data_IF_840729550293
#
_entry.id   IF_840729550293
#
_cell.length_a   1.000
_cell.length_b   1.000
_cell.length_c   1.000
_cell.angle_alpha   90.00
_cell.angle_beta   90.00
_cell.angle_gamma   90.00
#
_symmetry.space_group_name_H-M   'P 1'
#
loop_
_entity.id
_entity.type
_entity.pdbx_description
1 polymer ?
#
# COMPACT_ATOMS: atom_id res chain seq x y z
N UNK A 1 39.96 13.09 15.93
CA UNK A 1 38.61 12.80 15.43
C UNK A 1 37.82 12.12 15.97
N UNK A 2 37.36 12.23 16.99
CA UNK A 2 36.31 12.10 18.33
C UNK A 2 35.19 11.32 17.50
N UNK A 3 34.63 10.46 17.04
CA UNK A 3 33.36 10.08 16.64
C UNK A 3 32.31 10.39 17.82
N UNK A 4 31.87 11.14 18.23
CA UNK A 4 30.61 11.26 18.75
C UNK A 4 29.87 9.84 19.10
N UNK A 5 29.58 9.21 20.51
CA UNK A 5 29.12 8.15 20.43
C UNK A 5 27.33 8.46 20.05
N UNK A 6 27.09 8.70 19.84
CA UNK A 6 25.14 9.58 19.46
C UNK A 6 24.50 7.83 19.44
N UNK A 7 23.51 7.66 20.76
CA UNK A 7 22.92 7.09 21.47
C UNK A 7 22.30 5.80 19.72
N UNK A 8 22.26 5.06 19.32
CA UNK A 8 21.37 4.23 18.23
C UNK A 8 20.13 4.78 18.68
N UNK A 9 19.28 4.84 17.92
CA UNK A 9 18.04 4.78 17.80
C UNK A 9 17.27 3.44 18.21
N UNK A 10 15.50 3.46 18.71
CA UNK A 10 15.76 2.32 19.45
C UNK A 10 14.85 1.59 18.28
N UNK A 11 15.12 0.31 18.30
CA UNK A 11 14.43 0.05 16.60
C UNK A 11 13.10 0.19 16.33
N UNK A 12 13.11 0.36 15.12
CA UNK A 12 11.45 0.08 15.19
C UNK A 12 10.60 -0.87 15.24
N UNK A 13 9.31 -0.67 16.18
CA UNK A 13 8.32 -1.16 16.53
C UNK A 13 7.64 -1.35 14.71
N UNK A 14 7.66 -2.64 14.42
CA UNK A 14 6.66 -2.83 13.11
C UNK A 14 5.30 -3.62 13.53
N UNK A 15 4.35 -3.28 12.97
CA UNK A 15 2.77 -3.60 13.03
C UNK A 15 2.36 -4.34 12.06
N UNK A 16 2.16 -5.47 12.20
CA UNK A 16 1.95 -6.44 10.84
C UNK A 16 0.19 -6.37 10.73
N UNK A 17 -0.04 -6.04 9.73
CA UNK A 17 -1.24 -6.29 9.69
C UNK A 17 -2.06 -7.07 8.18
N UNK A 18 -3.12 -7.20 7.73
CA UNK A 18 -3.11 -7.42 6.32
C UNK A 18 -3.94 -6.97 5.27
N UNK A 19 -4.63 -6.78 4.37
CA UNK A 19 -5.43 -5.87 3.83
C UNK A 19 -6.26 -6.84 2.87
N UNK A 20 -7.80 -6.22 2.11
CA UNK A 20 -8.57 -6.97 1.33
C UNK A 20 -8.63 -7.55 0.00
N UNK A 21 -7.27 -6.72 -0.44
CA UNK A 21 -6.85 -7.24 -1.46
C UNK A 21 -6.06 -9.06 -1.69
N UNK A 22 -5.51 -9.05 -0.39
CA UNK A 22 -5.07 -10.80 0.15
C UNK A 22 -6.34 -11.63 0.26
N UNK A 23 -7.19 -11.28 0.19
CA UNK A 23 -8.61 -11.89 -0.11
C UNK A 23 -9.33 -11.58 -1.50
N UNK A 24 -8.75 -11.20 -2.15
CA UNK A 24 -9.46 -11.47 -3.43
C UNK A 24 -9.95 -9.89 -3.79
N UNK A 25 -10.30 -8.41 -2.95
CA UNK A 25 -11.07 -7.26 -2.73
C UNK A 25 -10.25 -6.60 -3.68
N UNK A 26 -10.66 -6.04 -4.59
CA UNK A 26 -10.46 -4.79 -5.23
C UNK A 26 -11.77 -3.86 -5.55
N UNK A 27 -12.44 -4.61 -5.53
CA UNK A 27 -14.28 -3.55 -5.65
C UNK A 27 -14.70 -3.34 -4.49
N UNK A 28 -16.03 -2.39 -4.38
CA UNK A 28 -16.70 -2.20 -3.07
C UNK A 28 -17.86 -3.03 -3.19
N UNK A 29 -17.79 -3.13 -4.18
CA UNK A 29 -19.08 -4.13 -4.74
C UNK A 29 -18.77 -5.43 -6.20
N UNK A 30 -19.10 -6.53 -5.96
CA UNK A 30 -18.20 -7.30 -6.62
C UNK A 30 -18.69 -9.32 -6.17
N UNK A 31 -19.77 -9.62 -6.61
CA UNK A 31 -20.19 -10.50 -6.35
C UNK A 31 -19.35 -11.60 -6.01
N UNK A 32 -18.13 -11.67 -7.09
CA UNK A 32 -17.04 -12.96 -6.82
C UNK A 32 -16.19 -12.82 -5.97
N UNK A 33 -16.07 -11.46 -5.18
CA UNK A 33 -15.20 -11.16 -3.83
C UNK A 33 -16.37 -12.38 -2.49
N UNK A 34 -14.78 -12.60 -1.66
CA UNK A 34 -15.55 -12.31 -0.41
C UNK A 34 -16.37 -11.52 0.22
N UNK A 35 -17.71 -11.67 1.05
CA UNK A 35 -17.99 -10.99 1.89
C UNK A 35 -17.05 -10.35 3.15
N UNK A 36 -17.02 -8.91 3.66
CA UNK A 36 -16.18 -8.40 4.36
C UNK A 36 -16.42 -8.72 5.78
N UNK A 37 -17.55 -9.82 6.13
CA UNK A 37 -17.51 -10.12 7.33
C UNK A 37 -16.74 -11.18 7.78
N UNK A 38 -16.82 -12.24 6.29
CA UNK A 38 -15.83 -13.51 6.17
C UNK A 38 -14.55 -12.85 6.13
N UNK A 39 -14.19 -11.92 5.28
CA UNK A 39 -12.90 -10.75 5.53
C UNK A 39 -12.22 -10.64 7.24
N UNK A 40 -13.31 -10.22 7.77
CA UNK A 40 -13.09 -10.07 9.18
C UNK A 40 -12.58 -10.93 9.74
N UNK A 41 -13.12 -11.97 10.03
CA UNK A 41 -13.33 -13.31 10.59
C UNK A 41 -12.12 -14.16 10.40
N UNK A 42 -11.44 -14.21 9.25
CA UNK A 42 -10.58 -14.98 8.48
C UNK A 42 -8.98 -13.95 8.66
N UNK A 43 -8.80 -12.98 8.56
CA UNK A 43 -7.72 -12.09 9.00
C UNK A 43 -7.49 -12.21 10.93
N UNK A 44 -8.62 -11.86 11.25
CA UNK A 44 -8.60 -12.21 12.50
C UNK A 44 -8.31 -13.81 13.16
N UNK A 45 -8.47 -15.08 12.54
CA UNK A 45 -7.72 -16.15 12.46
C UNK A 45 -6.56 -16.42 12.29
N UNK A 46 -6.59 -15.85 10.62
CA UNK A 46 -4.88 -15.86 10.49
C UNK A 46 -3.87 -15.29 11.67
N UNK A 47 -4.63 -14.51 13.10
CA UNK A 47 -3.60 -14.14 13.48
C UNK A 47 -2.83 -12.29 13.26
N UNK A 48 -3.84 -12.15 12.41
CA UNK A 48 -3.80 -10.38 12.42
C UNK A 48 -4.41 -9.45 13.71
N UNK A 49 -3.94 -8.58 13.71
CA UNK A 49 -4.24 -7.48 14.54
C UNK A 49 -4.63 -6.04 13.87
N UNK A 50 -4.10 -5.83 12.59
CA UNK A 50 -4.35 -4.74 12.42
C UNK A 50 -4.63 -4.77 10.63
N UNK A 51 -6.15 -4.47 9.95
CA UNK A 51 -6.70 -4.21 8.93
C UNK A 51 -6.28 -2.44 8.09
N UNK A 52 -6.04 -3.02 6.50
CA UNK A 52 -6.33 -1.56 5.90
C UNK A 52 -7.54 -1.71 5.19
N UNK A 53 -8.43 -0.57 5.71
CA UNK A 53 -10.22 -0.75 4.91
C UNK A 53 -10.50 -1.13 3.44
N UNK A 54 -9.11 -0.96 2.48
CA UNK A 54 -9.44 -1.44 1.18
C UNK A 54 -10.29 -0.10 0.47
N UNK A 55 -10.99 -0.78 -0.68
CA UNK A 55 -11.45 -0.14 -1.36
C UNK A 55 -13.21 0.35 -0.55
N UNK A 56 -13.30 1.76 -0.48
CA UNK A 56 -14.31 2.67 -0.09
C UNK A 56 -15.73 1.49 -0.38
N UNK A 57 -16.39 1.36 0.71
CA UNK A 57 -17.74 0.74 0.44
C UNK A 57 -17.62 -1.06 0.51
N UNK A 58 -16.79 -1.23 0.65
CA UNK A 58 -16.38 -2.56 0.75
C UNK A 58 -16.95 -3.45 2.25
N UNK A 59 -16.03 -2.69 3.82
CA UNK A 59 -16.15 -2.87 4.52
C UNK A 59 -17.37 -1.43 4.78
N UNK A 60 -18.27 -1.78 6.09
CA UNK A 60 -19.36 -0.76 6.48
C UNK A 60 -18.69 0.74 6.58
N UNK A 61 -19.52 1.31 5.82
CA UNK A 61 -18.70 2.79 5.72
C UNK A 61 -19.86 3.87 7.02
N UNK A 62 -20.59 2.99 7.97
CA UNK A 62 -20.89 3.58 8.98
C UNK A 62 -20.00 3.57 10.06
N UNK A 63 -19.37 4.19 10.94
CA UNK A 63 -18.20 4.21 11.70
C UNK A 63 -18.27 3.47 12.99
N UNK A 64 -19.99 3.68 13.59
CA UNK A 64 -20.04 2.98 14.74
C UNK A 64 -19.89 1.65 14.50
N UNK A 65 -20.74 1.04 13.42
CA UNK A 65 -20.51 -0.12 12.91
C UNK A 65 -19.30 -1.04 12.48
N UNK A 66 -19.00 -0.31 11.81
CA UNK A 66 -16.75 -0.74 11.51
C UNK A 66 -16.38 -0.68 13.14
N UNK A 67 -16.77 0.08 13.60
CA UNK A 67 -15.88 0.13 15.04
C UNK A 67 -16.26 -1.49 15.88
N UNK A 68 -17.49 -1.25 15.80
CA UNK A 68 -17.78 -2.59 16.86
C UNK A 68 -17.57 -4.22 15.63
N UNK A 69 -17.53 -4.29 14.79
CA UNK A 69 -17.12 -5.19 14.14
C UNK A 69 -15.85 -5.57 14.05
N UNK A 70 -14.82 -4.57 13.87
CA UNK A 70 -13.28 -4.58 13.83
C UNK A 70 -13.28 -5.25 15.58
N UNK A 71 -13.53 -3.92 16.60
CA UNK A 71 -13.63 -4.85 18.01
C UNK A 71 -13.84 -5.67 18.49
N UNK A 72 -15.25 -6.17 17.75
CA UNK A 72 -15.39 -8.04 18.53
C UNK A 72 -14.63 -8.91 17.92
N UNK A 73 -13.69 -8.76 17.17
CA UNK A 73 -12.76 -9.24 16.40
C UNK A 73 -11.11 -9.10 17.02
N UNK A 74 -10.94 -8.55 17.41
CA UNK A 74 -9.90 -7.51 18.41
C UNK A 74 -8.69 -7.10 17.22
N UNK A 75 -9.36 -6.66 15.95
CA UNK A 75 -8.88 -6.41 15.24
C UNK A 75 -8.84 -4.74 15.19
N UNK A 76 -7.88 -3.83 14.73
CA UNK A 76 -7.74 -2.41 14.54
C UNK A 76 -7.62 -1.86 12.89
N UNK A 77 -7.88 -0.86 12.99
CA UNK A 77 -7.72 0.05 11.19
C UNK A 77 -6.44 0.50 11.56
N UNK A 78 -5.95 0.90 10.61
CA UNK A 78 -4.16 1.27 10.06
C UNK A 78 -4.55 2.25 9.18
N UNK A 79 -5.11 2.16 7.73
CA UNK A 79 -5.33 2.86 6.93
C UNK A 79 -6.58 2.67 6.25
N UNK A 80 -6.96 4.26 5.75
CA UNK A 80 -7.81 3.92 4.50
C UNK A 80 -7.15 4.36 2.97
N UNK A 81 -7.66 4.11 1.91
CA UNK A 81 -6.94 3.89 0.44
C UNK A 81 -7.66 4.71 -0.62
N UNK A 82 -7.00 5.23 -1.14
CA UNK A 82 -7.98 6.27 -2.21
C UNK A 82 -6.57 6.35 -3.39
N UNK A 83 -7.28 6.19 -4.53
CA UNK A 83 -6.45 6.53 -6.16
C UNK A 83 -6.96 8.03 -6.25
N UNK A 84 -5.82 8.75 -6.72
CA UNK A 84 -6.04 10.41 -7.10
C UNK A 84 -5.18 10.16 -8.42
N UNK A 85 -5.89 11.20 -9.16
CA UNK A 85 -5.31 11.63 -10.38
C UNK A 85 -4.96 12.89 -10.93
N UNK A 86 -4.42 13.10 -9.57
CA UNK A 86 -3.36 14.50 -9.25
C UNK A 86 -2.44 15.33 -10.58
N UNK A 87 -2.16 14.26 -11.14
CA UNK A 87 -1.24 15.24 -12.44
C UNK A 87 -2.18 15.44 -13.20
N UNK A 88 -3.32 15.52 -13.14
CA UNK A 88 -4.73 16.03 -14.20
C UNK A 88 -4.51 17.58 -13.44
N UNK A 89 -4.28 18.24 -12.14
CA UNK A 89 -3.88 19.74 -12.22
C UNK A 89 -5.57 19.71 -11.26
N UNK A 90 -5.54 20.77 -11.25
CA UNK A 90 -6.57 21.68 -10.74
C UNK A 90 -7.76 21.15 -11.29
N UNK A 91 -8.34 20.27 -12.55
CA UNK A 91 -9.45 20.44 -12.67
C UNK A 91 -10.25 19.22 -12.31
N UNK A 92 -9.12 18.11 -11.47
CA UNK A 92 -9.80 17.22 -10.61
C UNK A 92 -9.92 17.23 -9.36
N UNK A 93 -9.42 18.57 -8.48
CA UNK A 93 -9.10 18.49 -7.29
C UNK A 93 -10.71 18.45 -7.01
N UNK A 94 -11.67 19.24 -6.85
CA UNK A 94 -12.95 19.26 -6.27
C UNK A 94 -13.69 17.64 -6.51
N UNK A 95 -13.31 16.94 -6.98
CA UNK A 95 -13.85 15.59 -7.04
C UNK A 95 -13.22 14.53 -6.47
N UNK A 96 -11.84 14.25 -6.72
CA UNK A 96 -10.61 13.96 -6.04
C UNK A 96 -10.92 14.41 -4.38
N UNK A 97 -10.62 16.06 -3.86
CA UNK A 97 -10.91 16.37 -2.54
C UNK A 97 -12.43 15.17 -1.95
N UNK A 98 -13.37 15.70 -2.62
CA UNK A 98 -14.80 15.01 -2.57
C UNK A 98 -14.60 13.16 -1.65
N UNK A 99 -13.94 12.57 -2.63
CA UNK A 99 -13.89 11.76 -2.37
C UNK A 99 -13.00 11.05 -1.38
N UNK A 100 -11.95 11.95 -1.23
CA UNK A 100 -10.89 11.68 0.07
C UNK A 100 -11.27 11.96 1.52
N UNK A 101 -11.96 13.02 1.29
CA UNK A 101 -12.93 13.76 2.18
C UNK A 101 -13.65 12.61 2.78
N UNK A 102 -14.40 11.84 2.80
CA UNK A 102 -15.04 10.48 2.54
C UNK A 102 -14.65 9.42 3.64
N UNK A 103 -13.16 8.83 2.54
CA UNK A 103 -12.32 7.83 3.30
C UNK A 103 -11.95 8.87 4.23
N UNK A 104 -11.05 9.95 4.35
CA UNK A 104 -10.29 10.02 5.30
C UNK A 104 -10.89 10.41 6.77
N UNK A 105 -12.05 10.55 6.76
CA UNK A 105 -13.37 10.48 7.78
C UNK A 105 -13.77 8.97 8.43
N UNK A 106 -14.08 8.23 7.51
CA UNK A 106 -14.05 7.01 8.35
C UNK A 106 -12.80 6.93 8.55
N UNK A 107 -12.01 6.73 8.16
CA UNK A 107 -10.54 6.48 8.65
C UNK A 107 -10.22 7.21 10.01
N UNK A 108 -10.31 8.26 10.10
CA UNK A 108 -10.24 8.77 11.25
C UNK A 108 -11.36 8.16 12.36
N UNK A 109 -12.28 8.39 12.10
CA UNK A 109 -13.35 7.82 12.82
C UNK A 109 -13.35 5.98 13.84
N UNK A 110 -12.34 5.19 12.41
CA UNK A 110 -12.42 4.57 12.89
C UNK A 110 -11.00 3.92 13.46
N UNK A 111 -10.10 5.00 14.33
CA UNK A 111 -9.09 5.26 14.96
C UNK A 111 -8.18 4.89 14.38
N UNK A 112 -7.80 4.70 13.25
CA UNK A 112 -6.67 5.24 12.12
C UNK A 112 -6.20 6.49 11.95
N UNK A 113 -4.52 6.04 11.54
CA UNK A 113 -3.59 7.43 11.50
C UNK A 113 -3.19 7.69 10.10
N UNK A 114 -3.96 6.80 9.34
CA UNK A 114 -2.84 7.16 7.82
C UNK A 114 -4.01 6.78 7.01
N UNK A 115 -3.74 7.90 5.58
CA UNK A 115 -4.37 7.84 4.42
C UNK A 115 -2.87 7.04 3.32
N UNK A 116 -3.30 6.40 2.85
CA UNK A 116 -2.74 5.37 1.66
C UNK A 116 -3.43 6.57 0.19
N UNK A 117 -2.20 7.09 -0.39
CA UNK A 117 -2.63 7.73 -1.39
C UNK A 117 -1.86 6.95 -3.17
N UNK A 118 -2.83 6.69 -4.00
CA UNK A 118 -2.74 5.95 -5.07
C UNK A 118 -2.60 6.65 -6.44
N UNK A 119 -1.38 6.75 -7.02
CA UNK A 119 -1.71 7.91 -8.50
C UNK A 119 -2.58 7.17 -9.03
N UNK A 120 -2.94 7.86 -10.25
CA UNK A 120 -3.20 7.18 -10.69
C UNK A 120 -3.01 6.10 -12.30
N UNK A 121 -3.79 5.09 -12.26
CA UNK A 121 -3.44 4.32 -13.82
C UNK A 121 -2.94 4.90 -15.02
N UNK A 122 -2.09 4.45 -15.82
CA UNK A 122 -1.69 5.38 -17.29
C UNK A 122 -2.54 4.33 -18.23
N UNK A 123 -2.79 3.00 -18.00
CA UNK A 123 -3.18 2.13 -18.92
C UNK A 123 -4.70 1.56 -17.61
N UNK A 124 -5.89 1.43 -18.58
CA UNK A 124 -6.51 0.15 -17.71
C UNK A 124 -5.65 -0.96 -16.69
N UNK A 125 -5.67 -1.74 -16.35
CA UNK A 125 -5.40 -2.60 -15.46
C UNK A 125 -6.22 -3.89 -15.85
N UNK A 126 -7.32 -4.17 -16.67
CA UNK A 126 -7.92 -4.93 -16.94
C UNK A 126 -7.79 -5.55 -18.12
N UNK A 127 -7.53 -4.54 -19.31
CA UNK A 127 -7.94 -4.68 -20.78
C UNK A 127 -6.31 -4.32 -21.10
N UNK A 128 -5.58 -3.17 -20.71
CA UNK A 128 -4.12 -2.84 -20.88
C UNK A 128 -4.38 -1.93 -21.83
N UNK A 129 -5.96 -1.26 -22.31
CA UNK A 129 -6.18 0.45 -22.85
C UNK A 129 -5.12 1.37 -22.42
N UNK A 130 -4.26 1.81 -23.27
CA UNK A 130 -3.42 3.17 -22.79
C UNK A 130 -5.08 4.48 -22.46
N UNK A 131 -4.93 4.87 -21.33
CA UNK A 131 -5.57 5.84 -20.76
C UNK A 131 -5.14 7.18 -21.09
N UNK A 132 -3.28 7.38 -20.70
CA UNK A 132 -3.07 8.41 -21.00
C UNK A 132 -1.75 7.90 -21.34
N UNK A 133 -0.91 9.24 -21.59
CA UNK A 133 0.73 8.57 -21.53
C UNK A 133 1.40 8.46 -20.66
N UNK A 134 1.89 7.12 -20.58
CA UNK A 134 2.70 6.22 -19.61
C UNK A 134 3.57 7.56 -18.80
N UNK A 135 4.71 8.56 -19.75
CA UNK A 135 5.60 9.53 -18.97
C UNK A 135 4.75 10.88 -19.25
N UNK A 136 4.52 11.50 -17.93
CA UNK A 136 4.20 12.42 -17.52
C UNK A 136 4.95 13.87 -17.84
N UNK A 137 4.31 14.82 -18.38
CA UNK A 137 4.88 16.02 -18.98
C UNK A 137 5.80 17.10 -17.61
N UNK A 138 6.68 17.60 -17.77
CA UNK A 138 7.03 18.70 -16.64
C UNK A 138 5.93 19.14 -15.63
N UNK A 139 4.72 19.74 -16.64
CA UNK A 139 4.01 20.31 -16.08
C UNK A 139 2.92 19.57 -15.32
N UNK A 140 2.60 18.49 -15.76
CA UNK A 140 2.02 17.02 -15.15
C UNK A 140 2.53 16.90 -13.65
N UNK A 141 4.13 16.46 -13.58
CA UNK A 141 4.72 16.52 -12.64
C UNK A 141 4.36 17.40 -11.25
N UNK A 142 4.69 19.24 -11.75
CA UNK A 142 4.87 19.74 -11.17
C UNK A 142 2.99 19.88 -9.87
N UNK A 143 1.95 19.62 -11.05
CA UNK A 143 0.76 19.56 -10.71
C UNK A 143 0.53 18.70 -9.90
N UNK A 144 1.16 17.01 -10.04
CA UNK A 144 1.49 16.16 -9.13
C UNK A 144 1.80 16.31 -7.81
N UNK A 145 3.53 16.86 -7.67
CA UNK A 145 4.15 17.33 -6.47
C UNK A 145 3.08 18.24 -5.77
N UNK A 146 2.88 19.43 -6.27
CA UNK A 146 1.98 20.33 -5.43
C UNK A 146 0.64 19.62 -5.12
N UNK A 147 0.13 19.28 -5.79
CA UNK A 147 -1.35 18.95 -5.18
C UNK A 147 -1.52 17.46 -4.26
N UNK A 148 -0.33 16.49 -4.36
CA UNK A 148 -0.01 15.83 -3.62
C UNK A 148 0.51 16.41 -1.85
N UNK A 149 1.30 17.72 -2.19
CA UNK A 149 1.41 18.20 -1.09
C UNK A 149 0.26 19.01 -0.38
N UNK A 150 -0.84 19.13 -1.19
CA UNK A 150 -1.96 20.13 -0.85
C UNK A 150 -2.95 18.91 -0.49
N UNK A 151 -2.95 17.91 -0.77
CA UNK A 151 -4.07 16.75 -0.46
C UNK A 151 -3.52 16.48 1.39
N UNK A 152 -1.91 16.30 1.43
CA UNK A 152 -1.75 15.77 2.68
C UNK A 152 -1.38 16.62 3.77
N UNK A 153 -1.38 17.75 3.47
CA UNK A 153 -1.56 19.12 4.46
C UNK A 153 -3.21 19.11 4.85
N UNK A 154 -4.07 19.09 3.69
CA UNK A 154 -5.88 19.22 3.71
C UNK A 154 -5.95 18.22 5.07
N UNK A 155 -5.44 16.79 4.28
CA UNK A 155 -5.65 15.66 5.38
C UNK A 155 -5.25 15.71 6.75
N UNK A 156 -4.16 16.19 7.05
CA UNK A 156 -3.60 16.62 8.20
C UNK A 156 -4.33 17.06 9.02
N UNK A 157 -4.60 18.91 8.54
CA UNK A 157 -5.59 19.60 9.08
C UNK A 157 -6.94 19.25 9.66
N UNK A 158 -7.48 18.54 8.77
CA UNK A 158 -9.24 18.21 8.87
C UNK A 158 -9.25 16.92 9.60
N UNK A 159 -8.23 16.32 9.26
CA UNK A 159 -8.66 14.63 9.74
C UNK A 159 -7.65 14.12 10.52
N UNK A 160 -6.52 14.77 10.81
CA UNK A 160 -5.12 14.29 11.73
C UNK A 160 -4.37 13.23 11.22
N UNK A 161 -4.65 12.74 10.04
CA UNK A 161 -4.23 11.31 9.24
C UNK A 161 -3.08 12.30 8.51
N UNK A 162 -1.68 11.42 8.55
CA UNK A 162 -0.47 11.12 7.85
C UNK A 162 -0.66 10.65 6.43
N UNK A 163 -0.41 11.47 5.60
CA UNK A 163 -0.52 10.75 3.70
C UNK A 163 0.57 9.80 3.30
N UNK A 164 0.56 8.94 3.14
CA UNK A 164 1.54 8.08 2.45
C UNK A 164 1.47 7.87 1.32
N UNK A 165 2.30 8.26 0.49
CA UNK A 165 1.83 7.89 -1.59
C UNK A 165 2.53 6.51 -1.63
N UNK A 166 1.56 5.37 -2.37
CA UNK A 166 1.76 4.13 -2.79
C UNK A 166 2.00 4.33 -4.18
N UNK A 167 3.47 4.00 -4.71
CA UNK A 167 4.13 3.77 -6.29
C UNK A 167 3.41 2.16 -6.48
N UNK A 168 2.59 2.15 -7.42
CA UNK A 168 1.72 0.78 -7.95
C UNK A 168 2.15 0.78 -9.82
N UNK A 169 2.45 -0.70 -9.45
CA UNK A 169 2.09 -1.04 -11.01
C UNK A 169 1.42 -0.40 -12.23
N UNK A 170 1.67 -0.23 -13.07
CA UNK A 170 0.76 0.07 -14.07
C UNK A 170 0.42 1.72 -13.61
N UNK A 171 0.68 2.44 -12.83
CA UNK A 171 0.37 3.62 -12.70
C UNK A 171 1.71 5.08 -13.23
N UNK A 172 1.65 6.20 -13.22
CA UNK A 172 2.34 7.21 -13.24
C UNK A 172 3.54 7.23 -12.44
N UNK A 173 3.45 6.50 -11.11
CA UNK A 173 4.76 6.42 -10.36
C UNK A 173 4.79 4.92 -10.23
N UNK A 174 5.42 4.21 -10.92
CA UNK A 174 5.49 2.79 -10.92
C UNK A 174 6.93 2.71 -10.80
N UNK A 175 7.96 3.04 -11.75
CA UNK A 175 9.51 3.13 -11.61
C UNK A 175 10.47 3.56 -10.87
N UNK A 176 11.40 3.39 -10.01
CA UNK A 176 12.18 3.79 -9.36
C UNK A 176 12.83 5.14 -9.53
N UNK A 177 12.67 5.94 -10.91
CA UNK A 177 12.74 6.75 -11.16
C UNK A 177 11.78 7.88 -10.55
N UNK A 178 10.49 7.11 -10.87
CA UNK A 178 9.49 7.91 -10.55
C UNK A 178 9.48 8.43 -9.35
N UNK A 179 9.20 7.14 -8.05
CA UNK A 179 9.45 7.45 -6.99
C UNK A 179 10.50 7.99 -6.18
N UNK A 180 11.65 8.13 -6.72
CA UNK A 180 12.72 9.27 -6.26
C UNK A 180 12.46 10.33 -6.70
N UNK A 181 11.92 10.81 -7.90
CA UNK A 181 11.49 12.09 -8.48
C UNK A 181 10.15 12.71 -7.39
N UNK A 182 9.56 11.59 -6.99
CA UNK A 182 8.14 12.47 -6.75
C UNK A 182 8.52 12.60 -4.87
N UNK A 183 10.17 11.49 -4.57
CA UNK A 183 10.13 11.83 -3.28
C UNK A 183 10.86 13.28 -2.92
N UNK A 184 12.13 13.48 -3.88
CA UNK A 184 12.11 14.58 -4.29
C UNK A 184 11.93 15.91 -4.49
N UNK A 185 10.88 15.66 -5.37
CA UNK A 185 10.10 17.17 -5.49
C UNK A 185 8.92 17.47 -4.54
N UNK A 186 8.67 16.76 -3.08
CA UNK A 186 7.80 16.83 -1.99
C UNK A 186 7.94 17.53 -0.82
N UNK A 187 7.55 17.66 0.17
CA UNK A 187 7.97 18.02 1.27
C UNK A 187 7.54 16.72 2.12
N UNK A 188 9.06 16.20 2.51
CA UNK A 188 9.16 15.56 3.48
C UNK A 188 8.35 14.96 4.87
N UNK A 189 7.99 16.37 5.35
CA UNK A 189 7.37 16.93 6.67
C UNK A 189 5.83 16.41 6.44
N UNK A 190 5.65 16.68 5.42
CA UNK A 190 3.95 16.39 4.33
C UNK A 190 3.69 14.93 3.83
N UNK A 191 4.92 14.64 3.05
CA UNK A 191 4.82 13.33 2.55
C UNK A 191 5.46 12.44 2.86
N UNK A 192 4.93 11.40 2.47
CA UNK A 192 5.47 10.14 2.97
C UNK A 192 5.37 9.10 2.09
N UNK A 193 6.37 7.78 2.42
CA UNK A 193 6.33 6.33 0.94
C UNK A 193 5.51 5.18 2.11
N UNK A 194 4.33 5.22 1.54
CA UNK A 194 4.35 3.98 1.25
C UNK A 194 4.90 2.86 0.41
N UNK A 195 5.78 1.90 1.18
CA UNK A 195 6.76 1.33 0.02
C UNK A 195 6.23 -0.02 0.08
N UNK A 196 5.83 -0.10 -0.96
CA UNK A 196 5.20 -1.57 -1.52
C UNK A 196 6.29 -2.23 -2.06
N UNK A 197 6.65 -3.29 -1.95
CA UNK A 197 7.66 -4.05 -1.91
C UNK A 197 7.64 -5.06 -3.18
N UNK A 198 6.31 -5.63 -3.28
CA UNK A 198 5.55 -6.65 -4.39
C UNK A 198 5.62 -5.44 -6.09
N UNK A 199 5.02 -4.22 -6.08
CA UNK A 199 4.93 -3.37 -7.16
C UNK A 199 6.10 -2.81 -7.33
N UNK A 200 7.21 -2.62 -6.33
CA UNK A 200 8.15 -1.95 -6.65
C UNK A 200 9.51 -3.01 -7.41
N UNK A 201 9.34 -4.18 -7.09
CA UNK A 201 9.70 -5.46 -7.61
C UNK A 201 9.48 -5.35 -8.77
N UNK A 202 8.01 -5.46 -8.93
CA UNK A 202 7.06 -5.82 -10.06
C UNK A 202 7.68 -4.72 -11.47
N UNK A 203 8.25 -3.62 -10.91
CA UNK A 203 8.63 -2.09 -11.66
C UNK A 203 10.36 -2.43 -11.65
N UNK A 204 10.85 -3.32 -11.10
CA UNK A 204 12.47 -3.57 -10.76
C UNK A 204 13.48 -2.80 -9.95
N UNK A 205 12.61 -1.93 -8.97
CA UNK A 205 13.20 -1.56 -8.15
C UNK A 205 13.78 -2.58 -7.02
N UNK A 206 14.55 -1.75 -5.71
CA UNK A 206 15.07 -2.60 -5.16
C UNK A 206 15.15 -1.72 -3.37
N UNK A 207 14.22 -2.36 -2.57
CA UNK A 207 13.52 -2.16 -1.62
C UNK A 207 14.50 -1.45 -0.40
N UNK A 208 15.31 -2.86 -0.21
CA UNK A 208 16.93 -2.45 0.24
C UNK A 208 17.51 -0.99 0.15
N UNK A 209 18.03 -0.89 -0.88
CA UNK A 209 18.55 -0.01 -1.36
C UNK A 209 17.53 1.50 -1.40
N UNK A 210 15.88 1.05 -1.74
CA UNK A 210 15.73 2.53 -1.47
C UNK A 210 15.30 2.81 0.18
N UNK A 211 15.12 1.89 1.34
CA UNK A 211 15.24 1.68 2.25
C UNK A 211 16.73 2.68 3.01
N UNK A 212 17.63 2.78 2.51
CA UNK A 212 18.67 2.85 2.77
C UNK A 212 18.91 4.15 2.57
N UNK A 213 18.68 4.65 1.29
CA UNK A 213 18.61 5.93 0.57
C UNK A 213 17.63 6.98 1.45
N UNK A 214 16.32 6.76 1.49
CA UNK A 214 15.12 7.19 1.58
C UNK A 214 14.00 7.06 2.72
N UNK A 215 15.07 5.96 3.91
CA UNK A 215 14.54 5.97 4.58
C UNK A 215 13.98 6.62 5.79
N UNK A 216 13.99 8.06 5.85
CA UNK A 216 13.24 9.42 6.47
C UNK A 216 12.00 9.52 5.99
N UNK A 217 11.95 8.96 4.51
CA UNK A 217 10.63 9.28 4.32
C UNK A 217 9.65 7.87 4.27
N UNK A 218 9.92 6.80 4.67
CA UNK A 218 9.44 5.44 4.81
C UNK A 218 8.43 5.54 5.94
N UNK A 219 6.98 5.84 6.06
CA UNK A 219 5.82 5.82 6.88
C UNK A 219 5.03 4.78 6.62
N UNK A 220 5.51 4.26 6.12
CA UNK A 220 4.38 2.49 5.78
C UNK A 220 5.38 1.57 4.85
N UNK A 221 4.86 0.71 4.80
CA UNK A 221 4.96 -0.72 4.32
C UNK A 221 4.14 -1.24 3.92
N UNK A 222 4.05 -2.14 2.05
CA UNK A 222 3.19 -3.47 2.09
C UNK A 222 4.45 -4.51 1.33
N UNK A 223 4.18 -5.33 2.26
CA UNK A 223 4.62 -6.99 2.56
C UNK A 223 4.29 -7.60 1.27
N UNK A 224 4.88 -7.28 -0.19
CA UNK A 224 4.22 -8.03 -1.07
C UNK A 224 5.52 -8.98 -1.72
N UNK A 225 5.22 -9.80 -2.37
CA UNK A 225 6.25 -10.40 -3.44
C UNK A 225 5.70 -10.66 -5.14
N UNK A 226 6.62 -11.04 -5.84
CA UNK A 226 6.55 -11.49 -7.08
C UNK A 226 7.22 -12.16 -7.38
N UNK A 227 6.57 -13.42 -8.16
CA UNK A 227 7.02 -14.61 -8.58
C UNK A 227 7.93 -13.96 -9.76
N UNK A 228 9.80 -14.51 -9.89
CA UNK A 228 10.29 -13.74 -11.20
C UNK A 228 10.18 -14.11 -12.54
N UNK A 229 9.24 -15.74 -12.66
CA UNK A 229 9.46 -16.32 -13.82
C UNK A 229 7.92 -16.05 -14.30
N UNK A 230 6.64 -15.61 -13.62
CA UNK A 230 5.66 -15.31 -14.06
C UNK A 230 5.86 -13.93 -14.44
N UNK A 231 6.42 -13.02 -13.99
CA UNK A 231 7.05 -11.83 -14.25
C UNK A 231 7.56 -11.34 -15.26
N UNK A 232 8.87 -12.44 -15.71
CA UNK A 232 9.15 -12.77 -16.95
C UNK A 232 8.16 -13.28 -18.26
N UNK A 233 7.35 -13.85 -17.69
CA UNK A 233 5.79 -13.94 -18.95
C UNK A 233 5.08 -12.79 -19.09
N UNK A 234 5.06 -12.18 -18.27
CA UNK A 234 3.84 -11.14 -18.27
C UNK A 234 4.60 -9.84 -18.77
N UNK A 235 5.97 -9.56 -18.58
CA UNK A 235 6.71 -8.34 -19.25
C UNK A 235 7.01 -8.83 -21.20
N UNK A 236 6.96 -10.14 -21.30
CA UNK A 236 7.67 -10.60 -22.70
C UNK A 236 6.51 -10.62 -23.27
N UNK A 237 4.73 -10.57 -22.63
CA UNK A 237 3.64 -9.98 -22.96
C UNK A 237 2.98 -9.08 -22.96
N UNK A 238 3.63 -8.05 -22.75
CA UNK A 238 3.48 -6.77 -22.11
C UNK A 238 1.67 -6.90 -21.62
N UNK A 239 1.31 -7.73 -20.66
CA UNK A 239 0.00 -7.76 -19.82
C UNK A 239 0.16 -6.84 -19.20
N UNK A 240 -1.18 -6.31 -18.98
CA UNK A 240 -1.68 -5.34 -17.73
C UNK A 240 -1.79 -6.13 -16.55
N UNK A 241 -1.58 -5.01 -15.40
CA UNK A 241 -1.93 -5.51 -14.19
C UNK A 241 -2.65 -6.79 -13.21
N UNK A 242 -4.27 -6.52 -14.20
CA UNK A 242 -5.53 -7.49 -13.42
C UNK A 242 -5.24 -8.81 -14.04
N UNK A 243 -4.84 -9.06 -15.44
CA UNK A 243 -4.25 -10.42 -16.06
C UNK A 243 -2.85 -10.70 -15.70
N UNK A 244 -1.55 -10.19 -14.96
CA UNK A 244 -0.88 -10.49 -14.48
C UNK A 244 -1.00 -11.11 -12.91
N UNK A 245 -1.54 -10.90 -12.75
CA UNK A 245 -2.26 -10.98 -11.16
C UNK A 245 -3.28 -12.22 -11.10
N UNK A 246 -3.97 -12.50 -12.23
CA UNK A 246 -4.51 -13.86 -12.73
C UNK A 246 -4.07 -15.06 -13.27
N UNK A 247 -2.40 -14.77 -13.57
CA UNK A 247 -1.81 -16.04 -13.74
C UNK A 247 -0.96 -15.90 -12.81
N UNK A 248 -0.71 -15.22 -11.03
CA UNK A 248 -0.51 -15.67 -10.10
C UNK A 248 1.07 -14.75 -10.12
N UNK A 249 0.98 -13.90 -10.86
CA UNK A 249 2.43 -12.77 -10.36
C UNK A 249 2.83 -12.21 -8.92
N UNK A 250 1.64 -12.21 -8.30
CA UNK A 250 1.79 -11.68 -6.84
C UNK A 250 1.91 -13.08 -6.27
N UNK A 251 3.04 -13.52 -5.26
CA UNK A 251 2.87 -14.91 -4.90
C UNK A 251 3.28 -14.80 -2.85
N UNK A 252 2.94 -15.85 -2.61
CA UNK A 252 3.01 -16.23 -1.43
C UNK A 252 4.51 -16.09 -1.22
N UNK A 253 5.01 -15.19 0.21
CA UNK A 253 6.10 -15.03 0.89
C UNK A 253 6.41 -16.82 1.57
N UNK A 254 7.37 -17.18 1.34
CA UNK A 254 9.09 -16.35 1.06
C UNK A 254 9.01 -16.82 -0.50
N UNK A 255 7.93 -17.11 -1.35
CA UNK A 255 8.08 -17.87 -2.50
C UNK A 255 8.74 -17.08 -4.01
N UNK A 256 8.72 -15.58 -3.53
CA UNK A 256 9.40 -14.77 -4.66
C UNK A 256 10.21 -13.66 -4.01
N UNK A 257 10.06 -12.74 -4.86
CA UNK A 257 10.92 -11.42 -4.62
C UNK A 257 10.36 -10.73 -4.15
N UNK A 258 10.97 -9.11 -3.60
CA UNK A 258 11.89 -9.42 -2.66
C UNK A 258 12.19 -10.54 -1.75
N UNK A 259 13.20 -10.94 -0.99
CA UNK A 259 12.95 -11.87 0.47
C UNK A 259 12.54 -10.57 1.28
N UNK A 260 12.02 -10.91 2.16
CA UNK A 260 11.32 -10.00 3.09
C UNK A 260 11.97 -9.43 4.14
N UNK A 261 12.82 -10.71 4.45
CA UNK A 261 13.72 -10.23 5.82
C UNK A 261 14.74 -9.52 5.90
N UNK A 262 15.27 -9.33 4.50
CA UNK A 262 16.32 -7.94 4.26
C UNK A 262 15.57 -6.48 4.53
N UNK A 263 14.09 -6.75 3.57
CA UNK A 263 13.63 -5.18 3.44
C UNK A 263 13.12 -4.85 4.98
N UNK A 264 12.72 -6.22 5.78
CA UNK A 264 12.78 -5.58 7.38
C UNK A 264 13.85 -5.16 8.10
N UNK A 265 14.74 -5.86 7.95
CA UNK A 265 16.24 -5.67 8.53
C UNK A 265 17.07 -4.26 8.23
N UNK A 266 16.28 -4.14 7.32
CA UNK A 266 16.85 -2.27 6.44
C UNK A 266 15.87 -1.37 7.35
N UNK A 267 14.60 -1.95 7.71
CA UNK A 267 13.72 -0.51 7.88
C UNK A 267 13.64 -0.38 9.52
N UNK A 268 14.43 -1.73 10.42
CA UNK A 268 14.33 -1.70 11.67
C UNK A 268 15.24 -0.55 12.23
N UNK A 269 15.81 0.43 11.79
CA UNK A 269 17.18 1.24 12.30
C UNK A 269 16.74 2.60 11.90
N UNK A 270 15.39 2.55 11.26
CA UNK A 270 15.00 4.20 11.14
C UNK A 270 14.27 4.39 12.68
N UNK A 271 14.07 3.61 13.79
CA UNK A 271 13.67 4.07 14.91
C UNK A 271 12.51 4.77 15.02
N UNK A 272 11.60 4.09 13.76
CA UNK A 272 10.14 4.89 13.73
C UNK A 272 9.01 3.37 13.92
N UNK A 273 8.03 4.04 14.28
CA UNK A 273 6.75 3.05 14.33
C UNK A 273 6.55 2.74 12.72
N UNK A 274 6.31 1.59 12.22
CA UNK A 274 5.67 1.60 10.77
C UNK A 274 4.34 0.08 11.26
N UNK A 275 3.22 0.46 10.25
CA UNK A 275 3.06 -0.48 9.90
C UNK A 275 3.76 -1.18 8.51
N UNK A 276 3.68 -2.84 8.86
CA UNK A 276 3.60 -3.56 7.65
C UNK A 276 2.60 -4.52 7.41
N UNK A 277 2.00 -4.27 6.37
CA UNK A 277 0.85 -4.59 5.63
C UNK A 277 1.26 -5.78 4.80
N UNK A 278 0.50 -6.99 4.84
CA UNK A 278 1.07 -7.77 3.67
C UNK A 278 -0.52 -7.64 3.05
N UNK A 279 0.41 -7.76 2.04
CA UNK A 279 -0.99 -7.99 0.36
C UNK A 279 -0.44 -8.61 -0.67
N UNK A 280 -1.10 -9.60 -0.87
CA UNK A 280 -0.85 -10.28 -2.01
C UNK A 280 -2.20 -10.37 -2.98
N UNK A 281 -1.89 -9.31 -4.27
CA UNK A 281 -2.89 -9.74 -5.08
C UNK A 281 -4.02 -11.09 -5.29
N UNK A 282 -4.93 -11.25 -5.19
CA UNK A 282 -5.37 -12.41 -5.50
C UNK A 282 -6.88 -12.57 -6.52
N UNK A 283 -7.15 -11.13 -6.97
CA UNK A 283 -8.18 -11.49 -8.03
C UNK A 283 -8.23 -11.81 -9.36
N UNK A 284 -9.17 -12.51 -9.71
CA UNK A 284 -10.25 -13.13 -9.15
C UNK A 284 -9.25 -14.65 -8.32
N UNK A 285 -10.01 -14.85 -7.21
CA UNK A 285 -9.44 -15.81 -6.16
C UNK A 285 -10.72 -16.76 -5.50
N UNK A 286 -10.65 -18.42 -5.51
CA UNK A 286 -11.23 -18.86 -5.02
C UNK A 286 -11.23 -18.73 -3.07
N UNK A 287 -12.73 -18.44 -2.72
CA UNK A 287 -12.36 -17.98 -1.62
C UNK A 287 -11.60 -18.86 -0.35
N UNK A 288 -11.26 -19.78 -0.40
CA UNK A 288 -10.59 -21.05 0.20
C UNK A 288 -9.08 -20.74 0.42
N UNK A 289 -8.79 -19.75 -0.77
CA UNK A 289 -7.18 -19.82 -1.12
C UNK A 289 -6.57 -18.99 0.18
N UNK A 290 -7.54 -17.63 0.57
CA UNK A 290 -6.82 -16.80 1.47
C UNK A 290 -6.39 -17.26 2.35
N UNK A 291 -7.08 -17.60 3.55
CA UNK A 291 -6.88 -18.17 4.93
C UNK A 291 -5.79 -18.63 5.21
N UNK A 292 -5.40 -20.22 4.28
CA UNK A 292 -3.95 -20.57 4.32
C UNK A 292 -3.42 -20.18 4.69
N UNK A 293 -3.33 -19.10 3.22
CA UNK A 293 -2.06 -18.19 2.73
C UNK A 293 -1.82 -17.13 3.98
N UNK A 294 -2.43 -16.78 4.41
CA UNK A 294 -2.46 -15.27 5.49
C UNK A 294 -2.18 -15.98 6.63
N UNK A 295 -2.40 -17.34 6.64
CA UNK A 295 -1.35 -18.11 8.13
C UNK A 295 -0.50 -18.24 8.14
N UNK A 296 0.21 -19.02 7.14
CA UNK A 296 1.64 -19.18 6.89
C UNK A 296 2.38 -18.04 6.47
N UNK A 297 2.00 -16.99 5.54
CA UNK A 297 2.32 -15.55 5.80
C UNK A 297 2.72 -15.32 7.07
N UNK A 298 1.79 -15.41 7.83
CA UNK A 298 1.67 -14.14 9.63
C UNK A 298 3.00 -15.10 10.09
N UNK A 299 3.19 -16.02 10.03
CA UNK A 299 3.41 -17.17 11.17
C UNK A 299 5.26 -16.59 10.66
N UNK A 300 5.45 -16.99 8.94
CA UNK A 300 6.70 -16.57 8.98
C UNK A 300 7.44 -15.28 9.19
N UNK A 301 6.58 -13.98 8.94
CA UNK A 301 6.88 -13.01 9.53
C UNK A 301 7.31 -12.72 10.91
N UNK A 302 6.18 -13.20 11.58
CA UNK A 302 6.68 -13.65 13.42
C UNK A 302 7.83 -13.97 13.32
N UNK A 303 8.65 -15.28 12.47
CA UNK A 303 9.93 -15.88 12.73
C UNK A 303 10.86 -14.63 12.45
N UNK A 304 10.64 -13.71 11.34
CA UNK A 304 11.87 -12.54 11.38
C UNK A 304 11.65 -11.55 12.09
N UNK A 305 10.61 -11.54 13.11
CA UNK A 305 10.85 -10.80 14.08
C UNK A 305 11.09 -11.11 15.62
N UNK A 306 11.15 -12.10 15.63
CA UNK A 306 11.63 -12.81 16.66
C UNK A 306 13.22 -13.10 16.62
N UNK A 307 13.89 -12.86 15.72
CA UNK A 307 15.51 -12.89 15.30
C UNK A 307 15.99 -11.44 15.47
#
# INVERSE_FOLDING_TARGET
MHRTNEPRPPASRLRIGSAPDSWGVWFPDDPHQVGWDRFLDEVAEAGYTWIELGPYGYLPTDPARLRDETARRGLSVSAGTVFTGLHRGEAVWEETWAHVAKVAELTREAGAGYLVAIPAFWRDDKTGEVLEDRELTPAAWRDLSRLTERLAHRVREEYGLRTVVHPHADTHVDTEEHVVRLLDTTDPDLVELCLDTGHYAYCGGDSVRLIETYGRRLGYLHLKQVDPEVLARVRAQDLPFGPAVAQGVMCEPPLGVPALEPVLAAARPLGVDLFAIVEQDMYPCPPDRPLPVARRTRALLESYLDG
#
